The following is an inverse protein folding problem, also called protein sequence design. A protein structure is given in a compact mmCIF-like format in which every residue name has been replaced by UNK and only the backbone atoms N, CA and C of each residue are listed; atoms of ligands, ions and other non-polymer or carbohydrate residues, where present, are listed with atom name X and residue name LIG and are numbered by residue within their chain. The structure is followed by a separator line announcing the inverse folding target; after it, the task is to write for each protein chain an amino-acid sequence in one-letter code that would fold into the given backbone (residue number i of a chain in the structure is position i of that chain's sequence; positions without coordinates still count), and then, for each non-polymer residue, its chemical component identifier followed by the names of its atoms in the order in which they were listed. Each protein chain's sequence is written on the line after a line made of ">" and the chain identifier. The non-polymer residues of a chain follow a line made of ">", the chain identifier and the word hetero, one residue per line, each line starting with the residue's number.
data_IF_604065316504
#
_entry.id   IF_604065316504
#
_cell.length_a   1.000
_cell.length_b   1.000
_cell.length_c   1.000
_cell.angle_alpha   90.00
_cell.angle_beta   90.00
_cell.angle_gamma   90.00
#
_symmetry.space_group_name_H-M   'P 1'
#
loop_
_entity.id
_entity.type
_entity.pdbx_description
1 polymer ?
#
# COMPACT_ATOMS: atom_id res chain seq x y z
N UNK A 1 -1.28 -8.70 16.00
CA UNK A 1 -0.31 -9.96 15.46
C UNK A 1 -0.69 -10.42 14.17
N UNK A 2 -1.98 -10.55 13.28
CA UNK A 2 -2.35 -10.63 12.10
C UNK A 2 -1.41 -9.83 11.29
N UNK A 3 -1.77 -8.98 11.37
CA UNK A 3 -1.16 -7.55 10.87
C UNK A 3 0.07 -7.69 10.55
N UNK A 4 0.89 -8.25 11.40
CA UNK A 4 2.74 -8.14 11.63
C UNK A 4 2.61 -9.38 10.24
N UNK A 5 1.68 -10.41 10.90
CA UNK A 5 2.55 -11.97 9.51
C UNK A 5 2.28 -11.30 8.36
N UNK A 6 0.59 -11.01 8.02
CA UNK A 6 0.95 -10.11 6.42
C UNK A 6 1.55 -9.50 6.33
N UNK A 7 2.30 -8.44 7.04
CA UNK A 7 3.38 -7.16 6.35
C UNK A 7 4.45 -8.39 6.17
N UNK A 8 4.88 -9.31 7.10
CA UNK A 8 6.17 -9.62 6.68
C UNK A 8 6.10 -10.75 5.34
N UNK A 9 5.03 -11.62 5.15
CA UNK A 9 4.09 -12.19 3.95
C UNK A 9 4.35 -11.51 2.79
N UNK A 10 3.88 -10.15 2.57
CA UNK A 10 4.30 -8.90 2.09
C UNK A 10 5.10 -8.79 1.15
N UNK A 11 6.14 -8.57 2.24
CA UNK A 11 7.72 -7.67 2.24
C UNK A 11 8.55 -8.75 1.66
N UNK A 12 8.25 -10.23 2.02
CA UNK A 12 8.96 -11.10 1.40
C UNK A 12 7.84 -11.94 0.39
N UNK A 13 7.02 -11.25 -0.30
CA UNK A 13 6.71 -11.40 -1.53
C UNK A 13 5.72 -12.60 -1.61
N UNK A 14 6.00 -13.76 -0.59
CA UNK A 14 4.90 -14.18 -0.82
C UNK A 14 2.86 -14.06 -0.62
N UNK A 15 2.99 -12.68 -0.61
CA UNK A 15 1.68 -12.11 -0.54
C UNK A 15 1.55 -11.34 -1.70
N UNK A 16 0.47 -10.76 -2.32
CA UNK A 16 0.36 -9.61 -3.66
C UNK A 16 -0.42 -8.59 -2.83
N UNK A 17 0.01 -7.21 -2.74
CA UNK A 17 -0.82 -6.45 -2.49
C UNK A 17 -2.19 -6.21 -2.97
N UNK A 18 -2.56 -6.81 -4.06
CA UNK A 18 -3.71 -7.47 -4.96
C UNK A 18 -4.91 -7.91 -3.92
N UNK A 19 -4.44 -8.43 -2.97
CA UNK A 19 -5.81 -8.74 -1.20
C UNK A 19 -6.67 -7.35 -1.46
N UNK A 20 -6.00 -6.54 -1.41
CA UNK A 20 -7.07 -5.08 -1.19
C UNK A 20 -8.10 -4.68 -2.19
N UNK A 21 -8.35 -5.38 -3.46
CA UNK A 21 -8.93 -5.24 -4.33
C UNK A 21 -10.54 -5.74 -3.69
N UNK A 22 -10.41 -6.81 -2.85
CA UNK A 22 -11.97 -6.89 -2.31
C UNK A 22 -12.41 -5.85 -1.64
N UNK A 23 -11.98 -5.13 -0.97
CA UNK A 23 -12.14 -4.08 -0.56
C UNK A 23 -12.72 -3.05 -0.98
N UNK A 24 -14.53 -2.68 -0.32
CA UNK A 24 -14.97 -1.62 -1.10
C UNK A 24 -14.31 -0.37 0.03
N UNK A 25 -13.82 0.42 -0.74
CA UNK A 25 -13.48 2.09 0.15
C UNK A 25 -14.78 2.29 0.54
N UNK A 26 -15.71 2.53 0.04
CA UNK A 26 -16.63 3.13 0.09
C UNK A 26 -17.95 2.04 1.26
N UNK A 27 -17.67 1.76 1.62
CA UNK A 27 -18.43 0.94 2.60
C UNK A 27 -17.28 0.25 3.58
N UNK A 28 -16.47 0.81 3.70
CA UNK A 28 -15.26 0.35 4.57
C UNK A 28 -15.60 0.35 6.21
N UNK A 29 -15.55 -0.84 7.09
CA UNK A 29 -16.37 -0.53 8.18
C UNK A 29 -15.06 0.05 9.05
N UNK A 30 -15.26 0.40 10.24
CA UNK A 30 -14.55 0.77 11.16
C UNK A 30 -13.21 -0.13 11.76
N UNK A 31 -13.69 -1.23 12.00
CA UNK A 31 -12.66 -2.12 12.14
C UNK A 31 -11.81 -2.96 10.60
N UNK A 32 -12.12 -2.50 9.51
CA UNK A 32 -11.53 -3.37 8.63
C UNK A 32 -10.52 -1.64 8.23
N UNK A 33 -10.95 -0.68 8.64
CA UNK A 33 -10.15 0.58 8.13
C UNK A 33 -9.04 0.62 9.18
N UNK A 34 -9.52 0.28 10.73
CA UNK A 34 -8.16 -0.16 11.30
C UNK A 34 -7.44 -1.02 11.47
N UNK A 35 -7.82 -2.52 11.01
CA UNK A 35 -6.86 -3.11 10.45
C UNK A 35 -6.10 -2.97 9.52
N UNK A 36 -6.83 -2.26 8.43
CA UNK A 36 -5.45 -2.30 7.00
C UNK A 36 -4.86 -0.79 7.71
N UNK A 37 -5.06 0.30 8.41
CA UNK A 37 -3.78 0.99 8.84
C UNK A 37 -2.99 0.53 9.83
N UNK A 38 -3.29 -0.50 10.68
CA UNK A 38 -2.11 -1.19 10.76
C UNK A 38 -1.60 -1.99 10.45
N UNK A 39 -1.99 -2.92 9.53
CA UNK A 39 -1.33 -3.57 8.47
C UNK A 39 -0.01 -2.62 7.71
N UNK A 40 -0.45 -1.01 7.27
CA UNK A 40 0.06 -0.34 6.60
C UNK A 40 1.18 0.14 7.28
N UNK A 41 1.09 0.18 8.48
CA UNK A 41 1.88 1.01 9.08
C UNK A 41 3.11 -0.34 10.11
N UNK A 42 2.83 -1.67 10.14
CA UNK A 42 3.54 -2.33 10.22
C UNK A 42 4.07 -2.93 9.05
N UNK A 43 3.99 -2.42 7.58
CA UNK A 43 4.44 -3.15 6.10
C UNK A 43 5.60 -1.91 6.48
N UNK A 44 4.86 -0.27 6.39
CA UNK A 44 5.71 0.62 6.48
C UNK A 44 7.20 1.01 7.40
N UNK A 45 7.07 0.13 8.75
CA UNK A 45 7.71 0.45 9.64
C UNK A 45 8.57 -0.55 9.62
N UNK A 46 8.38 -1.85 8.42
CA UNK A 46 9.84 -3.05 8.52
C UNK A 46 11.05 -2.63 7.89
N UNK A 47 12.33 -2.99 8.24
CA UNK A 47 13.55 -2.93 8.30
C UNK A 47 13.80 -3.28 6.75
N UNK A 48 13.43 -3.12 5.36
CA UNK A 48 13.97 -2.48 4.30
C UNK A 48 14.65 -2.08 3.63
N UNK A 49 15.57 -2.20 2.40
CA UNK A 49 16.05 -0.85 1.54
C UNK A 49 14.50 -0.49 1.09
N UNK A 50 14.42 1.00 0.55
CA UNK A 50 13.88 1.38 -0.30
C UNK A 50 13.84 1.18 -1.66
N UNK A 51 14.61 0.52 -2.43
CA UNK A 51 14.42 -0.14 -3.77
C UNK A 51 13.32 -1.54 -3.35
N UNK A 52 13.66 -2.75 -2.49
CA UNK A 52 12.97 -3.46 -2.06
C UNK A 52 11.50 -3.24 -2.06
N UNK A 53 11.31 -2.42 -0.72
CA UNK A 53 9.80 -1.19 -0.33
C UNK A 53 8.97 -1.15 -2.02
N UNK A 54 9.98 -0.36 -2.84
CA UNK A 54 9.10 -0.10 -3.83
C UNK A 54 8.72 -1.02 -4.85
N UNK A 55 9.60 -2.23 -4.76
CA UNK A 55 9.22 -3.36 -5.52
C UNK A 55 7.82 -3.64 -5.36
N UNK A 56 7.33 -3.95 -4.21
CA UNK A 56 6.42 -4.16 -3.06
C UNK A 56 5.06 -3.78 -4.11
N UNK A 57 5.29 -1.95 -4.86
CA UNK A 57 4.10 -1.62 -5.16
C UNK A 57 4.34 -1.48 -6.58
N UNK A 58 5.37 -1.99 -7.28
CA UNK A 58 5.65 -2.10 -8.93
C UNK A 58 4.78 -3.35 -8.68
N UNK A 59 5.10 -4.31 -8.52
CA UNK A 59 4.68 -5.96 -8.87
C UNK A 59 2.89 -5.74 -8.97
N UNK A 60 2.36 -4.71 -8.40
CA UNK A 60 1.14 -4.54 -8.72
C UNK A 60 0.98 -4.66 -10.25
N UNK A 61 1.68 -3.35 -11.04
CA UNK A 61 1.51 -3.28 -12.52
C UNK A 61 1.61 -4.96 -13.24
N UNK A 62 1.87 -6.07 -12.44
CA UNK A 62 1.73 -7.57 -13.23
C UNK A 62 0.70 -8.07 -13.26
N UNK A 63 -0.36 -7.46 -12.78
CA UNK A 63 -1.71 -7.90 -12.11
C UNK A 63 -2.47 -7.83 -12.80
N UNK A 64 -3.89 -8.74 -13.51
CA UNK A 64 -4.75 -8.06 -14.29
C UNK A 64 -5.46 -7.10 -13.77
N UNK A 65 -5.60 -6.80 -13.02
CA UNK A 65 -6.59 -6.07 -12.37
C UNK A 65 -5.63 -4.66 -11.21
N UNK A 66 -4.53 -4.50 -12.05
CA UNK A 66 -3.81 -3.51 -11.59
C UNK A 66 -4.59 -2.25 -11.35
N UNK A 67 -5.24 -1.56 -12.10
CA UNK A 67 -5.91 -0.29 -12.07
C UNK A 67 -6.74 -0.44 -10.64
N UNK A 68 -7.86 -1.09 -10.80
CA UNK A 68 -8.81 -1.39 -9.24
C UNK A 68 -7.70 -1.49 -8.19
N UNK A 69 -6.81 -2.18 -7.93
CA UNK A 69 -5.48 -2.33 -7.26
C UNK A 69 -5.11 -0.95 -6.57
N UNK A 70 -4.50 -0.52 -7.45
CA UNK A 70 -4.02 0.96 -7.94
C UNK A 70 -4.97 2.06 -7.21
N UNK A 71 -6.23 2.01 -7.64
CA UNK A 71 -6.92 3.15 -7.57
C UNK A 71 -7.06 2.83 -5.74
N UNK A 72 -7.95 1.44 -5.21
CA UNK A 72 -8.16 1.55 -4.15
C UNK A 72 -6.76 1.71 -3.05
N UNK A 73 -5.60 1.41 -3.51
CA UNK A 73 -4.22 1.66 -2.72
C UNK A 73 -4.41 3.50 -2.69
N UNK A 74 -4.36 4.02 -3.84
CA UNK A 74 -3.87 5.16 -3.62
C UNK A 74 -5.17 5.78 -3.03
N UNK A 75 -6.68 5.75 -2.78
CA UNK A 75 -7.61 6.04 -2.01
C UNK A 75 -7.48 5.85 -0.51
N UNK A 76 -7.09 4.77 -0.47
CA UNK A 76 -6.85 4.37 1.08
C UNK A 76 -5.87 5.37 1.56
N UNK A 77 -4.42 5.23 1.39
CA UNK A 77 -3.07 5.80 1.45
C UNK A 77 -3.28 7.39 1.66
N UNK A 78 -4.42 8.04 1.08
CA UNK A 78 -4.84 9.16 0.81
C UNK A 78 -5.45 10.00 1.83
N UNK A 79 -6.46 8.97 2.26
CA UNK A 79 -7.78 9.64 2.43
C UNK A 79 -7.97 9.07 3.75
N UNK A 80 -7.65 7.31 4.13
CA UNK A 80 -8.11 6.76 5.37
C UNK A 80 -6.50 6.41 6.24
N UNK A 81 -5.12 6.52 5.48
CA UNK A 81 -3.97 6.54 6.33
C UNK A 81 -4.27 7.20 6.92
N UNK A 82 -4.48 7.71 8.69
CA UNK A 82 -4.56 8.91 9.30
C UNK A 82 -3.57 8.89 10.35
N UNK A 83 -2.99 7.97 10.35
CA UNK A 83 -2.36 6.89 11.62
C UNK A 83 -1.90 8.23 12.57
N UNK A 84 -2.49 8.48 13.30
CA UNK A 84 -2.46 9.80 14.49
C UNK A 84 -2.30 8.67 16.28
N UNK A 85 -1.25 8.00 16.40
CA UNK A 85 -0.84 6.76 16.97
C UNK A 85 0.14 7.38 17.82
N UNK A 86 -0.66 8.58 18.48
CA UNK A 86 0.81 9.48 19.67
C UNK A 86 1.62 8.48 20.23
N UNK A 87 1.98 7.34 20.12
CA UNK A 87 2.70 6.31 20.89
C UNK A 87 3.80 6.35 19.62
N UNK A 88 4.30 6.31 18.79
CA UNK A 88 4.95 6.53 17.77
C UNK A 88 6.14 6.84 17.80
N UNK A 89 7.28 6.66 18.02
CA UNK A 89 8.84 7.52 18.36
C UNK A 89 8.42 8.25 16.54
N UNK A 90 9.37 9.27 17.20
CA UNK A 90 9.36 10.46 15.89
C UNK A 90 10.33 9.94 14.85
N UNK A 91 11.48 8.83 15.07
CA UNK A 91 12.33 8.81 13.75
C UNK A 91 10.89 7.31 12.72
N UNK A 92 10.28 6.64 13.56
CA UNK A 92 9.31 5.43 13.09
C UNK A 92 8.94 6.20 12.27
N UNK A 93 8.45 7.36 13.10
CA UNK A 93 6.94 8.03 12.16
C UNK A 93 7.41 8.98 10.54
N UNK A 94 8.71 9.38 10.71
CA UNK A 94 9.66 10.01 9.39
C UNK A 94 9.70 8.85 8.46
N UNK A 95 10.14 7.44 8.63
CA UNK A 95 10.05 6.29 8.13
C UNK A 95 8.86 5.95 7.38
N UNK A 96 8.14 6.05 8.47
CA UNK A 96 6.21 6.00 7.64
C UNK A 96 5.81 7.06 6.92
N UNK A 97 6.06 8.36 7.12
CA UNK A 97 6.03 9.17 6.25
C UNK A 97 6.40 9.00 4.65
N UNK A 98 8.14 9.00 4.82
CA UNK A 98 8.79 8.73 3.68
C UNK A 98 8.15 7.58 3.14
N UNK A 99 7.93 6.65 3.92
CA UNK A 99 7.30 5.34 2.71
C UNK A 99 6.16 5.36 2.56
N UNK A 100 5.42 6.26 2.88
CA UNK A 100 4.02 6.34 2.27
C UNK A 100 4.26 7.52 1.06
N UNK A 101 4.92 8.22 0.84
CA UNK A 101 5.42 9.20 -0.20
C UNK A 101 6.06 7.87 -1.22
N UNK A 102 7.23 6.75 -1.03
CA UNK A 102 7.57 6.44 -1.68
C UNK A 102 6.48 5.42 -2.72
N UNK A 103 5.29 4.80 -1.76
CA UNK A 103 3.87 4.10 -2.45
C UNK A 103 3.21 4.80 -3.24
N UNK A 104 3.00 6.02 -2.73
CA UNK A 104 1.83 6.97 -3.66
C UNK A 104 2.55 7.29 -4.58
N UNK A 105 3.90 7.45 -4.74
CA UNK A 105 4.85 7.81 -5.96
C UNK A 105 4.67 6.87 -7.19
N UNK A 106 4.95 5.69 -6.62
CA UNK A 106 4.91 4.56 -7.52
C UNK A 106 3.90 3.99 -8.31
N UNK A 107 2.55 4.03 -7.21
CA UNK A 107 1.34 3.77 -7.39
C UNK A 107 0.94 4.68 -8.74
N UNK A 108 1.12 6.35 -8.46
CA UNK A 108 0.25 7.42 -9.32
C UNK A 108 1.77 7.16 -10.85
N UNK A 109 2.60 6.55 -10.35
CA UNK A 109 3.32 6.35 -11.63
C UNK A 109 3.08 5.22 -12.99
N UNK A 110 2.17 4.24 -12.07
CA UNK A 110 1.73 3.11 -12.86
C UNK A 110 0.36 3.99 -14.05
N UNK A 111 -0.42 5.12 -13.69
CA UNK A 111 -0.85 6.08 -14.66
C UNK A 111 -0.78 5.71 -15.76
N UNK A 112 0.59 5.87 -16.27
CA UNK A 112 1.24 5.90 -17.76
C UNK A 112 1.15 4.97 -18.10
N UNK A 113 1.05 3.50 -17.41
CA UNK A 113 0.75 2.31 -18.02
C UNK A 113 -0.71 2.11 -18.50
N UNK A 114 -1.85 3.05 -18.19
CA UNK A 114 -2.99 3.43 -18.95
C UNK A 114 -3.14 3.90 -20.03
N UNK A 115 -2.38 4.75 -20.00
CA UNK A 115 -2.14 5.73 -21.22
C UNK A 115 -1.84 4.51 -22.44
N UNK A 116 -0.58 3.80 -22.11
CA UNK A 116 0.42 3.09 -22.89
C UNK A 116 -0.63 1.74 -23.75
N UNK A 117 -1.69 1.84 -22.37
CA UNK A 117 -2.51 0.23 -23.18
C UNK A 117 -3.52 0.74 -23.99
N UNK A 118 -3.88 1.81 -23.90
CA UNK A 118 -5.31 2.31 -24.35
C UNK A 118 -5.10 2.74 -26.09
N UNK A 119 -3.61 3.16 -26.37
CA UNK A 119 -3.44 3.30 -27.79
C UNK A 119 -3.09 2.09 -28.36
N UNK A 120 -3.05 1.07 -27.66
CA UNK A 120 -2.74 0.02 -28.60
C UNK A 120 -3.85 -1.13 -28.92
N UNK A 121 -5.52 -0.50 -29.05
CA UNK A 121 -6.45 -0.84 -29.12
C UNK A 121 -7.19 -0.12 -29.87
#
# INVERSE_FOLDING_TARGET
>A
NLSKVLAQLIIEFHLTLNIVKVIDMTEITKPLELFLETLFLELFNINVKDDKFQTLFDRIAASNDYALTRDTLLLFLQTHFKSNDNKIDQDKWNLIIHRRKIAISTLKSMEVLDFARTEVK
#
